data_IF_442196705077
#
_entry.id   IF_442196705077
#
_cell.length_a   1.000
_cell.length_b   1.000
_cell.length_c   1.000
_cell.angle_alpha   90.00
_cell.angle_beta   90.00
_cell.angle_gamma   90.00
#
_symmetry.space_group_name_H-M   'P 1'
#
loop_
_entity.id
_entity.type
_entity.pdbx_description
1 polymer ?
#
# COMPACT_ATOMS: atom_id res chain seq x y z
N UNK A 1 -17.40 15.88 -6.91
CA UNK A 1 -16.17 16.33 -7.61
C UNK A 1 -15.28 14.72 -7.71
N UNK A 2 -14.69 14.80 -8.60
CA UNK A 2 -13.94 13.59 -9.03
C UNK A 2 -12.80 14.01 -8.90
N UNK A 3 -11.89 13.46 -7.98
CA UNK A 3 -10.93 13.18 -7.99
C UNK A 3 -9.35 13.37 -9.08
N UNK A 4 -8.93 14.15 -9.43
CA UNK A 4 -8.35 13.68 -10.52
C UNK A 4 -6.95 12.39 -10.60
N UNK A 5 -6.75 11.91 -12.63
CA UNK A 5 -6.26 10.68 -12.02
C UNK A 5 -5.10 10.85 -11.96
N UNK A 6 -4.06 9.64 -11.22
CA UNK A 6 -2.88 9.72 -10.48
C UNK A 6 -2.25 9.69 -11.65
N UNK A 7 -0.85 10.38 -11.73
CA UNK A 7 0.12 10.69 -12.87
C UNK A 7 0.61 9.17 -12.83
N UNK A 8 1.23 9.07 -13.88
CA UNK A 8 1.81 7.98 -14.69
C UNK A 8 3.05 8.13 -13.81
N UNK A 9 3.16 6.56 -13.64
CA UNK A 9 3.97 6.39 -12.16
C UNK A 9 5.34 5.69 -12.57
N UNK A 10 6.69 6.33 -12.07
CA UNK A 10 7.57 5.40 -12.65
C UNK A 10 7.77 3.81 -12.40
N UNK A 11 8.40 3.09 -13.56
CA UNK A 11 7.97 1.81 -13.66
C UNK A 11 9.79 1.04 -12.44
N UNK A 12 8.82 1.03 -11.91
CA UNK A 12 10.17 0.73 -10.53
C UNK A 12 9.83 0.73 -8.84
N UNK A 13 9.06 1.39 -8.66
CA UNK A 13 8.64 2.22 -7.45
C UNK A 13 7.72 1.06 -6.63
N UNK A 14 8.35 0.92 -5.58
CA UNK A 14 7.66 -0.15 -4.62
C UNK A 14 5.73 0.11 -4.07
N UNK A 15 5.77 1.46 -4.55
CA UNK A 15 3.93 1.80 -4.82
C UNK A 15 3.46 0.90 -5.57
N UNK A 16 4.04 1.18 -7.00
CA UNK A 16 3.45 0.38 -8.17
C UNK A 16 3.21 -1.31 -8.04
N UNK A 17 4.18 -1.57 -7.21
CA UNK A 17 4.09 -3.08 -6.97
C UNK A 17 2.51 -3.66 -6.09
N UNK A 18 3.05 -3.16 -5.04
CA UNK A 18 2.10 -2.94 -3.98
C UNK A 18 0.36 -2.51 -4.50
N UNK A 19 0.45 -1.64 -5.13
CA UNK A 19 -1.04 -1.10 -5.75
C UNK A 19 -1.39 -2.15 -6.60
N UNK A 20 -0.14 -2.76 -7.60
CA UNK A 20 -1.05 -4.09 -8.55
C UNK A 20 -1.52 -5.63 -8.03
N UNK A 21 -0.85 -5.49 -6.75
CA UNK A 21 -1.26 -6.07 -5.82
C UNK A 21 -2.48 -6.46 -4.54
N UNK A 22 -2.84 -5.23 -4.21
CA UNK A 22 -3.81 -4.38 -3.78
C UNK A 22 -5.35 -4.81 -4.77
N UNK A 23 -5.09 -4.03 -5.63
CA UNK A 23 -5.65 -4.46 -7.56
C UNK A 23 -6.15 -5.27 -7.41
N UNK A 24 -5.29 -6.66 -7.60
CA UNK A 24 -5.85 -7.87 -7.76
C UNK A 24 -6.52 -8.59 -6.71
N UNK A 25 -5.95 -8.07 -5.64
CA UNK A 25 -7.02 -8.82 -4.25
C UNK A 25 -8.13 -8.35 -3.90
N UNK A 26 -8.85 -7.34 -4.55
CA UNK A 26 -9.91 -6.45 -4.71
C UNK A 26 -10.44 -6.72 -5.36
N UNK A 27 -9.75 -7.26 -6.99
CA UNK A 27 -10.37 -7.74 -8.18
C UNK A 27 -11.46 -9.81 -7.32
N UNK A 28 -10.67 -9.77 -6.98
CA UNK A 28 -10.56 -11.39 -6.14
C UNK A 28 -11.62 -11.22 -5.14
N UNK A 29 -12.14 -9.94 -4.51
CA UNK A 29 -13.13 -9.95 -3.61
C UNK A 29 -12.76 -9.87 -1.95
N UNK A 30 -11.46 -9.49 -2.24
CA UNK A 30 -10.82 -9.37 -0.71
C UNK A 30 -10.63 -7.82 -0.39
N UNK A 31 -11.59 -7.60 0.84
CA UNK A 31 -12.04 -6.13 1.22
C UNK A 31 -10.48 -5.54 1.56
N UNK A 32 -10.33 -4.21 1.79
CA UNK A 32 -9.12 -3.51 1.87
C UNK A 32 -8.61 -3.93 3.32
N UNK A 33 -9.85 -3.84 4.24
CA UNK A 33 -9.21 -3.58 5.15
C UNK A 33 -9.34 -5.47 5.96
N UNK A 34 -9.51 -6.34 5.34
CA UNK A 34 -9.05 -7.23 5.68
C UNK A 34 -7.61 -7.86 5.25
N UNK A 35 -6.92 -7.18 4.19
CA UNK A 35 -5.64 -6.97 3.90
C UNK A 35 -4.52 -6.19 4.64
N UNK A 36 -3.48 -6.86 4.86
CA UNK A 36 -2.37 -5.93 5.68
C UNK A 36 -1.20 -5.71 4.61
N UNK A 37 -0.34 -4.82 4.51
CA UNK A 37 0.54 -4.39 3.58
C UNK A 37 1.64 -4.85 4.91
N UNK A 38 2.38 -5.67 5.14
CA UNK A 38 3.65 -6.09 5.62
C UNK A 38 4.78 -5.53 4.74
N UNK A 39 5.54 -4.23 5.19
CA UNK A 39 6.94 -3.39 4.55
C UNK A 39 8.08 -4.11 5.60
N UNK A 40 9.44 -4.60 4.63
CA UNK A 40 10.22 -4.21 5.06
C UNK A 40 10.75 -2.83 5.55
N UNK A 41 11.49 -1.95 6.68
CA UNK A 41 11.71 -0.93 7.18
C UNK A 41 12.28 0.00 5.87
N UNK A 42 12.93 -0.85 5.05
CA UNK A 42 13.44 0.10 3.73
C UNK A 42 12.23 0.34 2.97
N UNK A 43 11.51 -0.39 2.63
CA UNK A 43 10.00 -0.55 1.82
C UNK A 43 9.39 0.55 2.23
N UNK A 44 8.99 0.63 3.68
CA UNK A 44 8.29 1.30 4.06
C UNK A 44 9.09 2.69 4.46
N UNK A 45 10.04 3.18 4.45
CA UNK A 45 10.85 4.72 4.39
C UNK A 45 10.89 5.07 2.71
N UNK A 46 11.28 4.16 1.52
CA UNK A 46 11.01 4.28 0.51
C UNK A 46 9.41 5.26 0.30
N UNK A 47 8.32 3.77 0.57
CA UNK A 47 7.32 4.07 0.43
C UNK A 47 6.55 5.70 0.87
N UNK A 48 7.29 5.78 2.16
CA UNK A 48 6.74 7.11 3.19
C UNK A 48 7.57 7.76 2.17
N UNK A 49 9.00 8.31 1.69
CA UNK A 49 9.48 9.32 1.09
C UNK A 49 9.52 9.17 -0.48
N UNK A 50 8.69 8.52 -1.21
CA UNK A 50 8.18 8.34 -2.55
C UNK A 50 7.52 9.74 -3.16
N UNK A 51 8.55 10.82 -3.46
CA UNK A 51 7.22 11.61 -4.03
C UNK A 51 6.08 10.95 -5.46
N UNK A 52 6.23 9.97 -6.02
CA UNK A 52 6.02 9.53 -6.81
C UNK A 52 3.98 8.83 -6.09
N UNK A 53 4.51 8.66 -4.29
CA UNK A 53 3.31 8.24 -3.74
C UNK A 53 2.41 9.21 -3.65
N UNK A 54 0.90 9.64 -4.25
CA UNK A 54 -0.19 10.77 -3.74
C UNK A 54 -0.59 10.61 -2.45
N UNK A 55 -0.24 11.90 -1.75
CA UNK A 55 -0.85 12.16 -0.14
C UNK A 55 -2.22 11.80 -0.09
N UNK A 56 -2.84 12.02 -1.31
CA UNK A 56 -4.41 11.11 -0.50
C UNK A 56 -4.74 9.75 -0.86
N UNK A 57 -3.71 8.77 -1.25
CA UNK A 57 -3.76 7.50 -1.24
C UNK A 57 -2.76 7.21 0.41
N UNK A 58 -2.33 8.01 0.96
CA UNK A 58 -1.67 7.35 2.70
C UNK A 58 -2.59 8.35 3.44
N UNK A 59 -3.18 7.35 4.46
CA UNK A 59 -4.06 7.61 5.18
C UNK A 59 -3.57 7.76 6.61
N UNK A 60 -3.58 8.26 7.99
CA UNK A 60 -3.35 7.52 9.30
C UNK A 60 -4.21 7.41 9.62
N UNK A 61 -4.77 6.08 10.40
CA UNK A 61 -6.14 6.27 11.07
C UNK A 61 -5.86 4.98 11.99
N UNK A 62 -6.43 5.49 13.51
CA UNK A 62 -6.06 4.23 14.51
C UNK A 62 -4.66 4.20 14.73
N UNK A 63 -3.59 5.34 14.32
CA UNK A 63 -2.27 5.74 15.12
C UNK A 63 -1.08 4.55 14.04
N UNK A 64 -1.90 3.76 12.74
CA UNK A 64 -1.82 3.39 11.91
C UNK A 64 -1.54 3.99 10.44
N UNK A 65 -0.37 3.72 9.85
CA UNK A 65 -0.48 4.47 8.22
C UNK A 65 -1.22 3.60 7.70
N UNK A 66 -1.80 3.56 6.36
CA UNK A 66 -2.82 3.02 5.48
C UNK A 66 -2.06 3.36 4.19
N UNK A 67 -2.28 2.42 3.11
CA UNK A 67 -2.01 2.76 1.67
C UNK A 67 -3.12 2.43 1.21
N UNK A 68 -4.01 3.48 0.45
CA UNK A 68 -5.17 2.63 -0.50
C UNK A 68 -6.10 2.26 1.04
N UNK A 69 -6.45 2.41 1.73
CA UNK A 69 -7.24 1.83 3.12
C UNK A 69 -6.25 0.81 3.53
N UNK A 70 -5.33 0.45 2.97
CA UNK A 70 -4.87 -1.17 3.51
C UNK A 70 -3.70 -0.83 4.58
N UNK A 71 -4.05 -1.43 5.78
CA UNK A 71 -3.04 -1.41 7.10
C UNK A 71 -1.66 -1.40 6.42
N UNK A 72 -0.65 -0.66 7.10
CA UNK A 72 0.46 -0.96 6.96
C UNK A 72 1.30 -1.28 8.03
N UNK A 73 1.69 -2.36 8.14
CA UNK A 73 2.65 -3.11 9.85
C UNK A 73 3.85 -3.03 8.51
N UNK A 74 4.98 -2.01 9.67
CA UNK A 74 6.61 -2.20 9.37
C UNK A 74 7.59 -2.32 9.65
N UNK A 75 8.62 -3.60 9.31
CA UNK A 75 9.62 -4.27 10.40
C UNK A 75 9.14 -5.76 10.77
N UNK A 76 9.87 -6.61 11.23
CA UNK A 76 9.45 -8.12 11.24
C UNK A 76 9.14 -9.06 10.30
N UNK A 77 9.46 -8.45 9.34
CA UNK A 77 9.38 -9.36 7.38
C UNK A 77 10.54 -9.54 6.93
N UNK A 78 11.23 -10.64 6.44
CA UNK A 78 12.55 -10.41 5.73
C UNK A 78 12.15 -9.48 4.17
N UNK A 79 10.56 -10.01 3.30
CA UNK A 79 10.21 -9.21 2.44
C UNK A 79 8.97 -8.69 2.58
N UNK A 80 9.03 -7.53 1.63
CA UNK A 80 7.40 -7.00 1.73
C UNK A 80 6.56 -7.79 1.03
N UNK A 81 5.32 -7.99 1.49
CA UNK A 81 4.26 -8.74 0.84
C UNK A 81 2.92 -7.95 1.20
N UNK A 82 1.60 -8.55 0.46
CA UNK A 82 0.64 -7.81 0.76
C UNK A 82 -0.05 -9.56 1.64
N UNK A 83 -0.35 -9.37 3.20
CA UNK A 83 -1.03 -10.25 3.61
C UNK A 83 -2.44 -10.02 3.20
N UNK A 84 -3.22 -10.78 2.83
CA UNK A 84 -4.40 -10.82 2.36
C UNK A 84 -5.71 -11.42 3.46
N UNK A 85 -5.14 -11.59 4.70
CA UNK A 85 -5.94 -11.76 5.88
C UNK A 85 -6.38 -13.45 5.71
N UNK A 86 -5.25 -14.62 5.36
CA UNK A 86 -5.82 -15.58 5.41
C UNK A 86 -6.64 -15.73 6.66
N UNK A 87 -7.89 -16.17 6.87
CA UNK A 87 -9.02 -16.52 7.31
C UNK A 87 -10.89 -16.87 7.11
#
# INVERSE_FOLDING_TARGET
>A
MAKPPPAPRPPGSPDSRFRTQIEAALAEGVAREDMTLRLTLRDATLLSRDPATPVADISYAGGAMRFLGVKIEKGGVPDSVLDRGAS
#
